data_IF_806884366492
#
_entry.id   IF_806884366492
#
_cell.length_a   1.000
_cell.length_b   1.000
_cell.length_c   1.000
_cell.angle_alpha   90.00
_cell.angle_beta   90.00
_cell.angle_gamma   90.00
#
_symmetry.space_group_name_H-M   'P 1'
#
loop_
_entity.id
_entity.type
_entity.pdbx_description
1 polymer ?
#
# COMPACT_ATOMS: atom_id res chain seq x y z
N UNK A 1 25.24 -9.45 -18.55
CA UNK A 1 25.38 -10.12 -17.48
C UNK A 1 25.22 -9.67 -16.23
N UNK A 2 23.36 -9.61 -15.33
CA UNK A 2 23.26 -9.16 -14.40
C UNK A 2 23.38 -10.06 -13.41
N UNK A 3 24.09 -9.56 -12.05
CA UNK A 3 25.33 -10.39 -11.05
C UNK A 3 23.92 -10.03 -9.85
N UNK A 4 23.00 -10.63 -8.87
CA UNK A 4 22.37 -10.52 -7.84
C UNK A 4 23.31 -10.18 -6.78
N UNK A 5 23.11 -9.28 -6.02
CA UNK A 5 23.53 -9.07 -4.56
C UNK A 5 22.79 -9.42 -3.41
N UNK A 6 23.63 -9.52 -2.47
CA UNK A 6 23.14 -10.19 -1.08
C UNK A 6 23.36 -9.40 -0.41
N UNK A 7 21.91 -8.69 0.71
CA UNK A 7 21.77 -7.67 1.22
C UNK A 7 21.67 -8.68 2.71
N UNK A 8 22.18 -8.01 4.06
CA UNK A 8 21.83 -8.52 5.33
C UNK A 8 21.50 -7.33 6.17
N UNK A 9 20.74 -6.96 6.57
CA UNK A 9 20.31 -5.78 7.03
C UNK A 9 20.06 -5.70 8.87
N UNK A 10 19.68 -7.04 9.28
CA UNK A 10 19.69 -7.54 11.20
C UNK A 10 18.05 -7.82 10.40
N UNK A 11 17.29 -7.06 10.11
CA UNK A 11 15.56 -7.40 9.40
C UNK A 11 15.35 -7.98 8.41
N UNK A 12 16.35 -8.36 7.94
CA UNK A 12 16.42 -8.74 6.29
C UNK A 12 17.59 -9.49 5.87
N UNK A 13 17.26 -10.91 5.30
CA UNK A 13 18.15 -10.62 4.44
C UNK A 13 17.47 -11.91 3.31
N UNK A 14 18.29 -10.93 1.89
CA UNK A 14 17.51 -11.56 0.57
C UNK A 14 18.62 -11.30 -0.39
N UNK A 15 18.31 -11.95 -1.85
CA UNK A 15 19.53 -11.73 -2.57
C UNK A 15 18.58 -11.79 -3.74
N UNK A 16 18.91 -10.35 -4.52
CA UNK A 16 17.77 -9.61 -5.53
C UNK A 16 18.84 -9.05 -6.88
N UNK A 17 18.57 -8.86 -7.65
CA UNK A 17 18.52 -8.11 -8.78
C UNK A 17 18.29 -6.67 -8.66
N UNK A 18 19.19 -5.81 -8.03
CA UNK A 18 19.60 -4.33 -8.27
C UNK A 18 19.05 -3.23 -8.80
N UNK A 19 18.65 -2.57 -8.97
CA UNK A 19 18.73 -1.02 -9.86
C UNK A 19 19.20 -0.02 -9.35
N UNK A 20 19.12 0.43 -8.25
CA UNK A 20 19.83 1.26 -7.04
C UNK A 20 19.91 1.37 -5.87
N UNK A 21 20.67 1.38 -5.35
CA UNK A 21 21.42 1.93 -4.02
C UNK A 21 21.60 3.44 -3.43
N UNK A 22 20.69 3.84 -2.91
CA UNK A 22 20.76 5.48 -2.21
C UNK A 22 21.55 5.15 -1.04
N UNK A 23 21.97 6.41 -0.58
CA UNK A 23 23.14 6.53 0.20
C UNK A 23 22.34 7.62 1.53
N UNK A 24 22.64 7.51 2.48
CA UNK A 24 22.21 9.13 3.33
C UNK A 24 23.46 9.51 3.24
N UNK A 25 23.74 10.98 3.84
CA UNK A 25 25.06 11.75 4.01
C UNK A 25 26.19 10.90 4.78
N UNK A 26 26.27 10.33 5.43
CA UNK A 26 26.76 9.14 6.48
C UNK A 26 27.36 7.84 6.14
N UNK A 27 26.68 7.86 4.69
CA UNK A 27 27.18 6.03 3.60
C UNK A 27 26.30 5.13 4.91
N UNK A 28 25.16 5.48 5.44
CA UNK A 28 23.77 4.14 5.84
C UNK A 28 22.99 4.54 4.33
N UNK A 29 22.17 2.99 4.64
CA UNK A 29 21.38 3.15 3.15
C UNK A 29 20.62 3.51 3.78
N UNK A 30 20.05 4.79 2.36
CA UNK A 30 18.49 5.42 2.45
C UNK A 30 17.51 4.00 1.51
N UNK A 31 17.55 3.22 0.50
CA UNK A 31 16.94 2.99 0.12
C UNK A 31 17.42 1.59 -0.78
N UNK A 32 16.99 0.52 -1.06
CA UNK A 32 17.63 -0.65 -2.19
C UNK A 32 16.29 -0.39 -2.98
N UNK A 33 16.68 -0.04 -4.70
CA UNK A 33 15.41 -0.26 -5.88
C UNK A 33 15.95 -1.72 -6.01
N UNK A 34 14.47 -2.79 -6.44
CA UNK A 34 14.85 -3.74 -7.31
C UNK A 34 14.53 -3.68 -8.46
N UNK A 35 15.46 -4.61 -9.08
CA UNK A 35 15.45 -4.63 -10.55
C UNK A 35 13.88 -5.23 -10.86
N UNK A 36 13.47 -4.63 -12.12
CA UNK A 36 11.54 -5.15 -12.44
C UNK A 36 11.47 -6.50 -12.15
N UNK A 37 10.61 -6.95 -11.55
CA UNK A 37 10.15 -8.44 -11.41
C UNK A 37 11.10 -8.93 -10.32
N UNK A 38 11.69 -8.43 -9.97
CA UNK A 38 12.46 -8.88 -8.45
C UNK A 38 11.10 -8.52 -7.39
N UNK A 39 10.90 -9.69 -6.20
CA UNK A 39 10.24 -9.27 -4.79
C UNK A 39 11.04 -10.38 -4.14
N UNK A 40 10.73 -9.22 -3.01
CA UNK A 40 11.54 -9.20 -1.77
C UNK A 40 10.52 -9.65 -0.20
N UNK A 41 10.62 -11.20 0.32
CA UNK A 41 9.98 -10.52 1.60
C UNK A 41 10.52 -9.82 2.62
N UNK A 42 9.72 -8.68 3.36
CA UNK A 42 9.83 -7.43 4.47
C UNK A 42 9.29 -8.00 5.58
N UNK A 43 9.68 -8.32 6.65
CA UNK A 43 9.64 -8.92 8.06
C UNK A 43 9.00 -6.99 8.51
N UNK A 44 7.86 -6.53 8.35
CA UNK A 44 7.52 -5.77 9.34
C UNK A 44 6.48 -6.01 10.47
N UNK A 45 6.43 -4.98 11.43
CA UNK A 45 5.30 -5.38 12.50
C UNK A 45 3.79 -5.08 12.12
N UNK A 46 3.28 -5.37 11.18
CA UNK A 46 2.54 -5.89 10.53
C UNK A 46 2.02 -6.84 9.84
N UNK A 47 3.26 -7.59 9.66
CA UNK A 47 3.42 -9.07 9.02
C UNK A 47 4.41 -9.11 8.44
N UNK A 48 4.58 -10.38 7.36
CA UNK A 48 5.38 -10.54 6.12
C UNK A 48 5.11 -9.77 4.77
N UNK A 49 5.72 -8.74 4.06
CA UNK A 49 4.91 -8.40 3.01
C UNK A 49 6.18 -8.77 1.69
N UNK A 50 5.47 -9.28 0.86
CA UNK A 50 6.29 -9.21 -0.39
C UNK A 50 6.22 -8.19 -0.93
N UNK A 51 7.36 -7.05 -0.90
CA UNK A 51 7.86 -6.21 -1.33
C UNK A 51 8.07 -6.32 -3.19
N UNK A 52 7.39 -5.41 -3.89
CA UNK A 52 7.96 -4.88 -5.28
C UNK A 52 8.64 -3.87 -4.90
N UNK A 53 9.78 -3.03 -6.07
CA UNK A 53 10.26 -2.11 -6.64
C UNK A 53 11.07 -1.57 -5.25
N UNK A 54 11.14 -2.22 -4.15
CA UNK A 54 12.08 -2.32 -2.89
C UNK A 54 11.50 -1.45 -1.51
N UNK A 55 12.26 -1.06 -1.12
CA UNK A 55 12.14 -0.44 0.62
C UNK A 55 13.19 0.65 0.59
N UNK A 56 12.67 1.83 1.50
CA UNK A 56 13.38 2.78 2.15
C UNK A 56 13.84 2.75 3.53
N UNK A 57 14.78 3.19 4.03
CA UNK A 57 14.94 3.31 5.73
C UNK A 57 15.34 4.30 6.46
N UNK A 58 15.21 4.59 7.05
CA UNK A 58 15.23 5.95 8.08
C UNK A 58 16.64 5.89 8.55
N UNK A 59 17.39 6.86 8.33
CA UNK A 59 19.34 6.94 9.09
C UNK A 59 19.17 5.94 9.62
N UNK A 60 18.19 5.55 11.14
CA UNK A 60 18.95 5.25 12.12
C UNK A 60 18.47 3.87 11.73
N UNK A 61 17.94 2.66 10.59
CA UNK A 61 18.40 2.03 10.16
C UNK A 61 16.87 1.12 10.02
N UNK A 62 15.56 1.70 10.24
CA UNK A 62 14.37 1.12 10.82
C UNK A 62 13.80 1.48 9.34
N UNK A 63 12.86 0.40 9.18
CA UNK A 63 12.12 0.13 7.70
C UNK A 63 11.05 1.74 7.89
N UNK A 64 11.69 2.46 6.94
CA UNK A 64 10.85 3.93 6.88
C UNK A 64 9.60 3.49 5.79
N UNK A 65 9.39 2.54 4.43
CA UNK A 65 8.87 2.36 3.62
C UNK A 65 8.70 1.20 2.41
N UNK A 66 7.91 0.69 2.24
CA UNK A 66 7.92 -0.38 1.08
C UNK A 66 6.48 -0.24 0.30
N UNK A 67 6.90 -1.39 -0.94
CA UNK A 67 5.51 -0.95 -2.05
C UNK A 67 4.80 -2.40 -1.97
N UNK A 68 4.01 -3.02 -1.80
CA UNK A 68 3.47 -4.45 -1.42
C UNK A 68 3.70 -4.83 -3.68
N UNK A 69 3.85 -6.13 -3.52
CA UNK A 69 4.04 -6.77 -4.54
C UNK A 69 2.45 -6.84 -5.06
N UNK A 70 1.39 -7.11 -4.36
CA UNK A 70 0.26 -7.31 -4.47
C UNK A 70 -1.03 -6.66 -3.39
N UNK A 71 -2.08 -7.18 -3.28
CA UNK A 71 -3.20 -6.65 -2.12
C UNK A 71 -2.77 -7.25 -1.03
N UNK A 72 -2.24 -6.48 -0.04
CA UNK A 72 -2.29 -6.86 1.53
C UNK A 72 -2.83 -6.67 2.53
N UNK A 73 -3.17 -7.67 3.43
CA UNK A 73 -4.87 -7.39 4.21
C UNK A 73 -3.95 -6.86 5.77
N UNK A 74 -3.89 -5.69 6.33
CA UNK A 74 -2.88 -5.49 7.19
C UNK A 74 -4.04 -4.88 8.38
N UNK A 75 -3.52 -4.57 10.01
CA UNK A 75 -4.33 -4.27 10.37
C UNK A 75 -4.08 -2.46 10.85
N UNK A 76 -5.04 -1.73 10.82
CA UNK A 76 -4.95 -0.34 11.04
C UNK A 76 -6.06 0.08 12.22
N UNK A 77 -5.49 0.97 12.90
CA UNK A 77 -6.03 1.98 13.90
C UNK A 77 -7.84 2.02 13.32
N UNK A 78 -7.83 2.29 12.26
CA UNK A 78 -9.44 2.31 11.41
C UNK A 78 -9.95 0.91 11.03
N UNK A 79 -9.16 -0.02 11.59
CA UNK A 79 -9.71 -1.43 11.24
C UNK A 79 -8.67 -2.22 10.09
N UNK A 80 -9.63 -3.60 9.25
CA UNK A 80 -8.56 -3.57 8.46
C UNK A 80 -8.53 -3.39 7.11
N UNK A 81 -7.64 -3.15 6.31
CA UNK A 81 -7.10 -2.50 5.29
C UNK A 81 -6.10 -3.31 4.63
N UNK A 82 -7.03 -3.60 2.64
CA UNK A 82 -6.75 -3.97 2.00
C UNK A 82 -5.48 -2.63 1.25
N UNK A 83 -3.98 -2.96 1.43
CA UNK A 83 -3.22 -2.16 0.58
C UNK A 83 -2.84 -2.40 -0.43
N UNK A 84 -2.89 -1.46 -1.44
CA UNK A 84 -2.50 -2.04 -2.80
C UNK A 84 -2.29 -0.43 -3.74
N UNK A 85 -1.05 -0.02 -3.68
CA UNK A 85 -0.75 1.49 -5.34
C UNK A 85 -0.58 0.63 -6.30
N UNK A 86 -1.88 0.71 -6.94
CA UNK A 86 -1.45 -0.13 -8.93
C UNK A 86 -0.64 1.09 -9.51
N UNK A 87 -1.00 2.48 -9.23
CA UNK A 87 -0.01 3.75 -9.89
C UNK A 87 1.21 3.88 -9.24
N UNK A 88 1.43 2.90 -8.55
CA UNK A 88 3.03 3.28 -7.92
C UNK A 88 4.23 3.11 -8.66
N UNK A 89 4.94 4.17 -9.37
CA UNK A 89 5.84 4.39 -10.71
C UNK A 89 6.68 3.35 -10.38
N UNK A 90 7.46 2.92 -9.61
CA UNK A 90 8.68 2.10 -9.46
C UNK A 90 9.74 2.43 -9.83
N UNK A 91 10.18 3.18 -10.17
CA UNK A 91 10.95 4.44 -10.79
C UNK A 91 12.26 4.19 -9.59
N UNK A 92 12.28 4.36 -8.48
CA UNK A 92 12.98 4.11 -7.01
C UNK A 92 12.08 3.73 -5.70
N UNK A 93 13.24 3.62 -4.77
CA UNK A 93 12.49 2.60 -3.80
C UNK A 93 11.65 4.12 -3.09
N UNK A 94 12.19 5.44 -2.82
CA UNK A 94 12.26 6.63 -1.69
C UNK A 94 10.82 6.76 -1.96
N UNK A 95 10.13 6.21 -3.07
CA UNK A 95 8.75 6.83 -2.59
C UNK A 95 7.96 5.48 -3.29
N UNK A 96 7.42 4.95 -1.61
CA UNK A 96 6.15 4.00 -1.44
C UNK A 96 4.96 4.11 -1.05
N UNK A 97 3.87 3.33 -1.07
CA UNK A 97 2.55 3.62 -0.92
C UNK A 97 2.38 3.48 0.73
N UNK A 98 2.93 2.46 0.92
CA UNK A 98 3.01 1.47 2.82
C UNK A 98 4.48 2.43 3.79
N UNK A 99 3.78 3.00 4.24
CA UNK A 99 4.42 3.98 5.14
C UNK A 99 4.78 3.92 7.02
N UNK A 100 5.32 3.71 7.77
CA UNK A 100 5.80 3.60 8.50
C UNK A 100 6.51 4.35 9.46
N UNK A 101 6.62 4.71 10.80
CA UNK A 101 7.32 5.49 11.96
C UNK A 101 8.26 4.94 12.29
N UNK A 102 8.76 5.49 12.74
CA UNK A 102 10.40 4.93 13.44
C UNK A 102 10.38 3.41 14.61
N UNK A 103 9.00 3.43 14.98
CA UNK A 103 8.50 2.74 15.99
C UNK A 103 7.85 1.32 15.26
N UNK A 104 8.02 1.49 13.98
CA UNK A 104 7.21 0.85 12.69
C UNK A 104 5.80 0.42 12.86
N UNK A 105 5.29 1.89 13.44
CA UNK A 105 3.85 1.92 13.55
C UNK A 105 3.20 2.38 11.75
N UNK A 106 2.53 1.97 11.09
CA UNK A 106 1.96 2.66 9.81
C UNK A 106 1.50 3.78 10.30
N UNK A 107 2.10 4.58 9.35
CA UNK A 107 1.54 6.52 8.75
C UNK A 107 1.15 6.74 7.85
N UNK A 108 1.08 6.01 6.96
CA UNK A 108 0.55 6.61 5.36
C UNK A 108 0.50 5.00 4.78
N UNK A 109 -0.58 5.07 3.76
CA UNK A 109 -1.22 3.74 3.18
C UNK A 109 -1.81 4.01 1.67
N UNK A 110 -2.05 3.74 1.04
CA UNK A 110 -2.55 3.85 -0.27
C UNK A 110 -3.74 2.59 -0.34
N UNK A 111 -4.94 2.93 -0.39
CA UNK A 111 -5.91 1.34 -0.81
C UNK A 111 -6.50 1.69 -1.76
N UNK A 112 -6.98 0.70 -2.75
CA UNK A 112 -7.87 1.09 -4.35
C UNK A 112 -8.65 0.26 -4.14
N UNK A 113 -9.09 -0.85 -2.71
CA UNK A 113 -9.94 -1.60 -3.13
C UNK A 113 -10.74 -1.76 -1.89
N UNK A 114 -10.85 -0.27 -0.70
CA UNK A 114 -12.05 -0.29 0.88
C UNK A 114 -12.76 1.08 0.20
N UNK A 115 -13.28 0.62 0.11
CA UNK A 115 -14.75 2.11 1.08
C UNK A 115 -14.53 2.53 2.43
N UNK A 116 -14.27 3.58 2.90
CA UNK A 116 -14.70 3.57 4.53
C UNK A 116 -15.66 4.47 4.76
N UNK A 117 -16.52 3.55 5.65
CA UNK A 117 -17.80 4.99 6.31
C UNK A 117 -17.27 5.20 7.48
N UNK A 118 -17.59 6.49 7.74
CA UNK A 118 -16.91 7.11 9.05
C UNK A 118 -17.70 7.51 9.75
N UNK A 119 -18.28 6.94 11.08
CA UNK A 119 -19.44 7.89 11.80
C UNK A 119 -18.72 8.67 12.71
N UNK A 120 -19.26 10.34 12.53
CA UNK A 120 -18.78 11.55 13.81
C UNK A 120 -19.26 11.44 14.23
N UNK A 121 -18.48 12.32 15.64
CA UNK A 121 -19.17 12.47 16.70
C UNK A 121 -20.77 12.71 16.97
N UNK A 122 -20.59 13.39 15.65
CA UNK A 122 -22.03 14.34 15.64
C UNK A 122 -23.08 13.09 14.98
N UNK A 123 -22.73 12.02 14.85
CA UNK A 123 -23.72 10.49 14.77
C UNK A 123 -23.96 10.86 12.97
N UNK A 124 -23.30 11.53 12.34
CA UNK A 124 -23.48 11.75 10.56
C UNK A 124 -22.47 10.61 10.17
N UNK A 125 -22.95 9.92 8.74
CA UNK A 125 -22.27 9.04 8.35
C UNK A 125 -21.63 9.25 6.72
N UNK A 126 -20.40 9.75 6.87
CA UNK A 126 -19.77 10.04 5.18
C UNK A 126 -18.94 8.83 4.94
N UNK A 127 -19.47 8.39 3.79
CA UNK A 127 -18.36 7.44 2.95
C UNK A 127 -17.58 8.06 2.11
N UNK A 128 -16.55 6.97 2.11
CA UNK A 128 -15.18 7.62 1.53
C UNK A 128 -14.48 6.35 0.72
N UNK A 129 -15.07 6.54 -0.62
CA UNK A 129 -14.46 5.12 -1.72
C UNK A 129 -13.26 6.06 -2.57
N UNK A 130 -12.59 5.23 -3.20
CA UNK A 130 -11.32 5.53 -4.14
C UNK A 130 -12.38 5.82 -5.64
N UNK A 131 -11.73 6.24 -6.87
CA UNK A 131 -12.77 7.22 -7.51
C UNK A 131 -12.04 6.82 -8.94
N UNK A 132 -13.42 6.24 -9.58
CA UNK A 132 -12.43 5.93 -11.29
C UNK A 132 -12.54 7.14 -12.03
N UNK A 133 -11.64 7.53 -12.59
CA UNK A 133 -10.76 8.20 -13.20
C UNK A 133 -10.47 7.73 -14.52
N UNK A 134 -10.51 8.80 -15.35
CA UNK A 134 -10.06 8.65 -16.92
C UNK A 134 -8.14 8.19 -16.82
N UNK A 135 -7.81 7.56 -17.70
CA UNK A 135 -6.36 7.35 -17.41
C UNK A 135 -5.46 8.39 -18.37
N UNK A 136 -4.98 9.59 -17.64
CA UNK A 136 -4.15 10.93 -18.41
C UNK A 136 -3.05 10.13 -19.36
N UNK A 137 -2.46 9.08 -19.69
CA UNK A 137 -1.83 8.50 -20.73
C UNK A 137 -2.32 8.02 -21.53
N UNK A 138 -3.47 7.27 -21.54
CA UNK A 138 -4.20 7.46 -22.93
C UNK A 138 -5.15 8.10 -22.88
N UNK A 139 -6.06 8.29 -22.36
CA UNK A 139 -7.25 9.15 -22.18
C UNK A 139 -8.58 8.50 -22.65
N UNK A 140 -8.34 6.63 -22.57
CA UNK A 140 -9.50 5.95 -22.88
C UNK A 140 -9.92 5.17 -21.79
N UNK A 141 -8.39 4.42 -20.89
CA UNK A 141 -8.85 3.49 -20.09
C UNK A 141 -9.66 4.40 -18.74
N UNK A 142 -10.33 3.39 -17.83
CA UNK A 142 -10.59 4.13 -16.90
C UNK A 142 -9.69 3.37 -15.63
N UNK A 143 -9.15 4.43 -15.04
CA UNK A 143 -8.39 3.21 -13.79
C UNK A 143 -9.13 4.00 -12.42
N UNK A 144 -8.53 3.31 -11.47
CA UNK A 144 -9.05 3.13 -10.44
C UNK A 144 -7.96 4.47 -9.11
N UNK A 145 -8.22 5.27 -8.90
CA UNK A 145 -7.38 6.35 -8.07
C UNK A 145 -7.63 6.19 -6.48
N UNK A 146 -6.57 5.77 -5.30
CA UNK A 146 -6.77 4.82 -4.48
C UNK A 146 -7.10 6.16 -3.32
N UNK A 147 -7.71 5.49 -2.50
CA UNK A 147 -7.40 6.30 -1.27
C UNK A 147 -5.86 6.61 -0.21
N UNK A 148 -5.70 7.74 0.14
CA UNK A 148 -4.46 8.15 0.42
C UNK A 148 -4.98 8.24 2.52
N UNK A 149 -4.61 6.84 3.41
CA UNK A 149 -4.75 6.74 4.51
C UNK A 149 -3.36 7.07 5.32
N UNK A 150 -3.52 8.42 6.34
CA UNK A 150 -2.53 8.76 7.05
C UNK A 150 -2.82 8.81 8.60
N UNK A 151 -1.99 8.76 9.30
CA UNK A 151 -1.97 8.53 11.00
C UNK A 151 -1.06 9.35 11.29
N UNK A 152 -2.04 10.47 11.82
CA UNK A 152 -1.04 11.34 13.47
C UNK A 152 -1.35 10.73 14.87
N UNK A 153 -0.69 9.91 15.15
CA UNK A 153 -1.13 9.33 16.43
C UNK A 153 -0.85 10.66 17.78
N UNK A 154 0.09 11.13 17.59
CA UNK A 154 0.34 12.16 18.47
C UNK A 154 -0.76 13.08 18.62
N UNK A 155 -2.04 13.18 17.42
CA UNK A 155 -2.99 14.14 17.58
C UNK A 155 -4.33 13.54 17.61
N UNK A 156 -4.36 12.47 17.75
CA UNK A 156 -5.15 11.02 17.43
C UNK A 156 -6.50 11.38 15.93
N UNK A 157 -5.26 11.67 15.04
CA UNK A 157 -6.26 11.85 14.03
C UNK A 157 -5.63 10.95 12.65
N UNK A 158 -6.81 10.93 12.18
CA UNK A 158 -6.73 9.76 10.72
C UNK A 158 -6.84 11.04 9.35
N UNK A 159 -6.26 11.31 8.39
CA UNK A 159 -6.74 11.72 7.75
C UNK A 159 -6.90 10.89 6.06
N UNK A 160 -8.21 11.11 5.17
CA UNK A 160 -7.97 9.99 4.29
C UNK A 160 -8.68 10.97 3.08
N UNK A 161 -7.89 10.70 2.27
CA UNK A 161 -7.56 11.44 0.43
C UNK A 161 -7.99 10.71 -0.39
N UNK A 162 -9.35 10.89 -0.91
CA UNK A 162 -9.54 10.57 -2.03
C UNK A 162 -9.53 11.12 -3.63
N UNK A 163 -8.12 11.65 -3.21
CA UNK A 163 -7.87 12.35 -4.59
C UNK A 163 -7.67 13.49 -4.88
N UNK A 164 -8.79 14.25 -4.51
CA UNK A 164 -9.25 15.39 -4.18
C UNK A 164 -9.56 16.33 -3.00
N UNK A 165 -10.15 15.86 -1.82
CA UNK A 165 -10.14 16.23 -0.75
C UNK A 165 -9.71 15.59 0.46
N UNK A 166 -8.76 16.03 1.74
CA UNK A 166 -8.26 15.62 3.26
C UNK A 166 -9.59 15.48 3.50
N UNK A 167 -9.92 14.53 4.11
CA UNK A 167 -10.92 14.60 5.37
C UNK A 167 -10.32 14.11 6.71
N UNK A 168 -10.29 14.81 7.82
CA UNK A 168 -9.89 14.37 8.90
C UNK A 168 -10.72 13.47 9.81
N UNK A 169 -10.38 13.31 10.81
CA UNK A 169 -11.34 12.22 11.64
C UNK A 169 -10.65 11.95 13.32
N UNK A 170 -11.30 11.58 14.03
CA UNK A 170 -10.78 11.86 15.52
C UNK A 170 -10.57 10.42 15.57
N UNK A 171 -9.13 9.38 16.12
CA UNK A 171 -9.17 8.15 15.89
C UNK A 171 -10.03 7.47 16.66
N UNK A 172 -9.81 8.22 17.60
CA UNK A 172 -10.37 7.39 19.33
C UNK A 172 -12.53 7.83 19.65
N UNK A 173 -12.79 8.97 18.63
CA UNK A 173 -13.69 9.26 18.86
C UNK A 173 -14.79 9.32 17.74
N UNK A 174 -14.52 8.35 16.60
CA UNK A 174 -14.91 8.15 15.13
C UNK A 174 -15.21 6.84 15.18
N UNK A 175 -16.35 6.59 14.76
CA UNK A 175 -17.01 5.07 13.84
C UNK A 175 -16.07 5.00 12.64
N UNK A 176 -15.58 3.65 12.60
CA UNK A 176 -15.22 3.37 11.28
C UNK A 176 -15.61 1.98 11.08
N UNK A 177 -16.44 1.63 10.00
CA UNK A 177 -16.47 0.55 9.15
C UNK A 177 -15.89 0.72 7.94
N UNK A 178 -15.28 -0.96 7.60
CA UNK A 178 -14.07 -0.86 6.31
C UNK A 178 -15.35 -1.93 5.51
N UNK A 179 -14.97 -2.04 4.54
CA UNK A 179 -15.55 -2.47 3.55
C UNK A 179 -15.00 -2.89 1.87
N UNK A 180 -15.15 -3.94 1.00
CA UNK A 180 -14.35 -3.92 -0.21
C UNK A 180 -15.21 -3.16 -1.38
N UNK A 181 -14.91 -2.23 -1.75
CA UNK A 181 -15.45 -1.88 -3.14
C UNK A 181 -15.53 -2.85 -4.51
N UNK A 182 -16.74 -3.25 -4.63
CA UNK A 182 -16.63 -4.32 -5.77
C UNK A 182 -15.96 -3.67 -7.05
N UNK A 183 -15.34 -4.85 -8.12
CA UNK A 183 -14.47 -4.24 -9.14
C UNK A 183 -15.27 -3.86 -10.28
N UNK A 184 -16.13 -2.91 -10.94
CA UNK A 184 -17.35 -3.42 -11.76
C UNK A 184 -16.92 -3.79 -13.17
N UNK A 185 -15.43 -4.25 -13.02
CA UNK A 185 -14.83 -4.72 -14.33
C UNK A 185 -14.58 -6.07 -14.15
N UNK A 186 -14.40 -6.67 -12.86
CA UNK A 186 -14.09 -7.86 -12.61
C UNK A 186 -15.36 -8.95 -12.76
N UNK A 187 -16.31 -8.88 -13.22
CA UNK A 187 -16.94 -9.39 -12.75
C UNK A 187 -17.16 -10.68 -14.18
N UNK A 188 -16.56 -11.49 -14.09
CA UNK A 188 -16.37 -12.80 -14.54
C UNK A 188 -17.99 -13.24 -14.70
N UNK A 189 -18.94 -13.62 -15.30
CA UNK A 189 -19.36 -14.55 -15.48
C UNK A 189 -19.74 -16.04 -15.18
N UNK A 190 -20.26 -16.38 -14.49
CA UNK A 190 -19.91 -18.15 -14.40
C UNK A 190 -19.88 -18.74 -15.09
N UNK A 191 -19.91 -19.03 -16.29
CA UNK A 191 -19.34 -19.47 -17.98
C UNK A 191 -18.01 -18.91 -17.93
N UNK A 192 -17.59 -17.56 -17.61
CA UNK A 192 -16.07 -17.60 -17.82
C UNK A 192 -14.95 -18.28 -16.83
N UNK A 193 -15.85 -18.93 -15.98
CA UNK A 193 -14.93 -19.41 -14.90
C UNK A 193 -14.81 -20.71 -15.47
N UNK A 194 -14.67 -22.01 -16.44
CA UNK A 194 -14.47 -22.46 -16.83
C UNK A 194 -13.15 -23.05 -17.37
N UNK A 195 -12.62 -21.92 -17.81
CA UNK A 195 -11.46 -21.80 -18.57
C UNK A 195 -9.94 -21.54 -17.75
N UNK A 196 -10.25 -20.89 -16.41
CA UNK A 196 -9.07 -20.31 -15.71
C UNK A 196 -8.50 -21.25 -14.85
N UNK A 197 -7.02 -21.50 -15.27
CA UNK A 197 -6.58 -22.33 -14.31
C UNK A 197 -5.63 -21.60 -12.76
N UNK A 198 -6.40 -20.30 -12.88
CA UNK A 198 -6.08 -19.60 -11.44
C UNK A 198 -7.51 -19.19 -10.82
N UNK A 199 -8.31 -20.85 -10.41
CA UNK A 199 -9.79 -20.72 -9.56
C UNK A 199 -8.90 -20.31 -8.00
N UNK A 200 -7.78 -19.85 -7.55
CA UNK A 200 -7.43 -19.23 -6.42
C UNK A 200 -7.91 -18.00 -5.56
N UNK A 201 -8.32 -17.17 -6.84
CA UNK A 201 -8.69 -15.93 -6.78
C UNK A 201 -10.47 -16.04 -7.41
N UNK A 202 -10.92 -16.63 -7.47
CA UNK A 202 -12.52 -16.32 -7.95
C UNK A 202 -13.22 -17.06 -6.87
N UNK A 203 -13.11 -15.74 -5.22
CA UNK A 203 -14.10 -16.52 -4.40
C UNK A 203 -15.51 -16.31 -4.60
N UNK A 204 -16.19 -17.89 -4.15
CA UNK A 204 -17.88 -17.87 -4.59
C UNK A 204 -18.61 -17.15 -3.25
N UNK A 205 -19.71 -16.74 -3.50
CA UNK A 205 -20.70 -16.49 -3.05
C UNK A 205 -20.95 -17.27 -1.74
#
# INVERSE_FOLDING_TARGET
MQIPLTFDLGFIRFKALISCVALWKDGSIRSITLFPGEVINIKTSVGDIAARNGFSLYQSGELESLEPAGPVLIPTPIGRLTIFDPDALGITADRNSLIFDKKGRVINLVTSENRIAVQTESGHLKMIEPKLVVNQLDGETMIRKGLTIRFDYSRDQVVINDGDEDCTFSLSNAGFTIERVENPYWTCSSSQCAGCSMASYCFKN
#
